data_IF_597995119508
#
_entry.id   IF_597995119508
#
_cell.length_a   1.000
_cell.length_b   1.000
_cell.length_c   1.000
_cell.angle_alpha   90.00
_cell.angle_beta   90.00
_cell.angle_gamma   90.00
#
_symmetry.space_group_name_H-M   'P 1'
#
loop_
_entity.id
_entity.type
_entity.pdbx_description
1 polymer ?
#
# COMPACT_ATOMS: atom_id res chain seq x y z
N UNK A 1 -3.56 -7.74 21.73
CA UNK A 1 -4.06 -8.05 20.59
C UNK A 1 -4.67 -6.69 19.90
N UNK A 2 -3.55 -6.31 19.16
CA UNK A 2 -3.57 -5.11 18.26
C UNK A 2 -5.42 -4.68 17.86
N UNK A 3 -6.27 -4.24 18.52
CA UNK A 3 -7.47 -3.53 18.07
C UNK A 3 -7.49 -3.51 16.07
N UNK A 4 -7.84 -4.75 15.41
CA UNK A 4 -7.84 -4.07 13.86
C UNK A 4 -8.87 -3.06 13.25
N UNK A 5 -8.15 -2.18 12.82
CA UNK A 5 -8.54 -1.02 12.57
C UNK A 5 -9.32 -1.15 11.26
N UNK A 6 -10.26 -0.31 11.41
CA UNK A 6 -11.13 0.03 10.10
C UNK A 6 -10.30 0.16 9.07
N UNK A 7 -10.42 0.26 7.42
CA UNK A 7 -9.94 0.80 6.42
C UNK A 7 -10.18 2.39 6.26
N UNK A 8 -10.93 2.91 7.04
CA UNK A 8 -11.77 4.08 7.10
C UNK A 8 -10.51 4.89 8.19
N UNK A 9 -10.60 4.10 9.53
CA UNK A 9 -9.75 4.44 10.29
C UNK A 9 -7.96 4.67 9.96
N UNK A 10 -7.49 3.67 9.19
CA UNK A 10 -6.04 3.45 8.80
C UNK A 10 -6.23 4.39 7.42
N UNK A 11 -7.07 4.23 6.86
CA UNK A 11 -7.15 5.51 5.59
C UNK A 11 -6.84 6.80 6.13
N UNK A 12 -7.40 7.46 7.04
CA UNK A 12 -7.61 8.58 8.26
C UNK A 12 -6.15 8.72 8.42
N UNK A 13 -5.58 8.13 9.20
CA UNK A 13 -4.60 8.32 9.62
C UNK A 13 -3.46 8.60 8.90
N UNK A 14 -3.45 7.80 7.75
CA UNK A 14 -2.56 7.62 5.99
C UNK A 14 -2.25 9.22 5.98
N UNK A 15 -2.84 9.91 5.90
CA UNK A 15 -2.75 11.02 5.95
C UNK A 15 -1.96 12.40 6.17
N UNK A 16 -1.67 11.41 8.04
CA UNK A 16 -0.93 12.49 8.86
C UNK A 16 0.71 12.15 8.23
N UNK A 17 0.88 10.64 7.85
CA UNK A 17 2.14 11.04 6.90
C UNK A 17 2.51 11.57 5.54
N UNK A 18 1.43 12.35 5.15
CA UNK A 18 2.09 13.71 4.44
C UNK A 18 1.84 14.59 4.33
N UNK A 19 2.67 15.39 3.39
CA UNK A 19 3.28 17.15 3.81
C UNK A 19 1.73 18.16 3.84
N UNK A 20 0.78 17.83 3.85
CA UNK A 20 -0.60 18.33 3.63
C UNK A 20 -1.84 18.14 3.96
N UNK A 21 -1.59 17.09 4.93
CA UNK A 21 -2.60 16.51 6.18
C UNK A 21 -3.27 18.28 7.03
N UNK A 22 -2.44 18.55 7.22
CA UNK A 22 -3.17 19.76 7.93
C UNK A 22 -3.96 21.29 6.58
N UNK A 23 -3.85 19.98 5.74
CA UNK A 23 -4.29 21.51 4.54
C UNK A 23 -5.79 20.87 3.96
N UNK A 24 -6.12 19.45 4.41
CA UNK A 24 -7.81 18.95 3.91
C UNK A 24 -8.24 19.17 5.18
N UNK A 25 -9.75 19.35 4.85
CA UNK A 25 -11.08 19.23 5.95
C UNK A 25 -10.93 17.46 5.90
N UNK A 26 -11.50 17.37 7.35
CA UNK A 26 -11.89 16.20 7.94
C UNK A 26 -12.42 15.23 7.05
N UNK A 27 -13.96 15.87 6.61
CA UNK A 27 -14.56 15.25 5.40
C UNK A 27 -13.73 15.43 4.07
N UNK A 28 -13.30 16.11 3.82
CA UNK A 28 -12.30 15.75 2.36
C UNK A 28 -11.55 14.36 2.70
N UNK A 29 -11.03 14.44 3.95
CA UNK A 29 -9.78 13.28 3.88
C UNK A 29 -11.07 11.48 4.03
N UNK A 30 -12.11 12.22 4.68
CA UNK A 30 -12.59 10.85 4.72
C UNK A 30 -13.32 10.64 3.21
N UNK A 31 -13.66 11.37 2.56
CA UNK A 31 -14.45 11.51 1.06
C UNK A 31 -13.32 10.45 0.41
N UNK A 32 -11.92 11.24 0.76
CA UNK A 32 -10.84 10.72 -0.72
C UNK A 32 -10.86 9.35 -0.07
N UNK A 33 -10.42 9.01 0.80
CA UNK A 33 -10.35 8.00 1.25
C UNK A 33 -11.98 6.64 1.26
N UNK A 34 -12.95 7.17 1.36
CA UNK A 34 -13.76 6.13 1.51
C UNK A 34 -13.28 5.81 -0.61
N UNK A 35 -13.67 6.68 -1.50
CA UNK A 35 -13.62 6.81 -2.99
C UNK A 35 -12.56 5.81 -3.10
N UNK A 36 -11.06 6.16 -2.60
CA UNK A 36 -10.14 4.99 -2.78
C UNK A 36 -10.13 3.78 -2.57
N UNK A 37 -10.93 3.01 -1.19
CA UNK A 37 -11.40 2.08 -0.59
C UNK A 37 -12.24 1.58 -1.84
N UNK A 38 -13.16 2.08 -2.07
CA UNK A 38 -14.22 1.63 -3.38
C UNK A 38 -13.25 1.74 -4.83
N UNK A 39 -12.41 2.35 -4.92
CA UNK A 39 -11.82 2.52 -5.93
C UNK A 39 -10.85 0.66 -5.79
N UNK A 40 -10.06 0.59 -4.80
CA UNK A 40 -8.96 -0.61 -4.82
C UNK A 40 -9.93 -2.22 -4.69
N UNK A 41 -10.89 -2.07 -4.00
CA UNK A 41 -11.66 -3.47 -3.76
C UNK A 41 -12.31 -3.69 -5.49
N UNK A 42 -12.85 -2.14 -6.29
CA UNK A 42 -13.13 -3.15 -7.51
C UNK A 42 -12.10 -3.36 -8.09
N UNK A 43 -10.83 -3.35 -8.35
CA UNK A 43 -9.75 -3.45 -9.07
C UNK A 43 -9.36 -4.93 -8.80
N UNK A 44 -9.48 -5.02 -7.45
CA UNK A 44 -9.01 -6.22 -6.90
C UNK A 44 -9.82 -7.29 -7.23
N UNK A 45 -11.53 -6.74 -7.49
CA UNK A 45 -12.42 -8.11 -8.24
C UNK A 45 -12.16 -8.17 -9.74
N UNK A 46 -11.74 -6.89 -10.37
CA UNK A 46 -11.11 -6.64 -11.53
C UNK A 46 -9.97 -8.06 -11.89
N UNK A 47 -8.81 -7.37 -11.06
CA UNK A 47 -7.70 -8.74 -11.16
C UNK A 47 -8.10 -10.23 -11.06
N UNK A 48 -9.09 -10.26 -9.22
CA UNK A 48 -9.94 -11.60 -9.70
C UNK A 48 -10.24 -12.69 -10.37
N UNK A 49 -11.26 -11.70 -11.03
CA UNK A 49 -11.59 -12.48 -12.53
C UNK A 49 -11.21 -12.59 -13.86
N UNK A 50 -10.06 -12.08 -13.78
CA UNK A 50 -8.92 -12.04 -14.82
C UNK A 50 -7.50 -13.51 -14.69
N UNK A 51 -7.38 -13.11 -13.46
CA UNK A 51 -6.23 -14.45 -13.00
C UNK A 51 -7.28 -15.37 -12.43
N UNK A 52 -7.76 -15.27 -12.11
CA UNK A 52 -8.70 -16.38 -11.07
C UNK A 52 -8.31 -17.04 -10.18
N UNK A 53 -8.06 -16.04 -9.00
CA UNK A 53 -7.22 -15.84 -7.73
C UNK A 53 -5.98 -16.64 -7.55
N UNK A 54 -5.06 -16.53 -8.48
CA UNK A 54 -3.58 -16.61 -8.75
C UNK A 54 -3.08 -15.41 -7.47
N UNK A 55 -1.64 -16.37 -6.86
CA UNK A 55 -1.44 -15.62 -5.84
C UNK A 55 -0.49 -14.38 -6.55
N UNK A 56 0.03 -13.19 -5.86
CA UNK A 56 0.95 -11.85 -6.44
C UNK A 56 1.66 -12.14 -7.04
N UNK A 57 2.71 -13.14 -6.63
CA UNK A 57 4.13 -13.35 -7.27
C UNK A 57 3.76 -13.96 -8.69
N UNK A 58 2.73 -14.84 -8.57
CA UNK A 58 2.48 -15.83 -10.08
C UNK A 58 2.13 -14.56 -11.35
N UNK A 59 0.85 -13.22 -10.54
CA UNK A 59 0.66 -12.99 -11.35
C UNK A 59 1.69 -11.44 -11.46
N UNK A 60 2.18 -11.45 -11.23
CA UNK A 60 3.96 -10.55 -11.07
C UNK A 60 4.56 -11.05 -12.28
N UNK A 61 4.73 -12.12 -12.25
CA UNK A 61 5.53 -12.89 -13.25
C UNK A 61 5.12 -13.13 -14.78
N UNK A 62 3.59 -12.95 -14.59
CA UNK A 62 3.45 -13.11 -15.21
C UNK A 62 3.20 -11.63 -16.53
N UNK A 63 3.10 -10.83 -15.77
CA UNK A 63 3.58 -9.47 -16.15
C UNK A 63 4.98 -8.68 -16.38
N UNK A 64 5.69 -10.13 -16.58
CA UNK A 64 7.27 -9.62 -16.57
C UNK A 64 7.82 -8.71 -15.79
N UNK A 65 7.49 -8.69 -14.56
CA UNK A 65 8.39 -8.33 -13.07
C UNK A 65 9.17 -9.33 -12.50
N UNK A 66 9.99 -8.71 -12.04
CA UNK A 66 10.88 -9.68 -11.45
C UNK A 66 11.21 -9.26 -9.97
N UNK A 67 10.97 -10.07 -9.32
CA UNK A 67 11.03 -10.31 -7.61
C UNK A 67 12.49 -10.07 -7.59
N UNK A 68 13.56 -9.65 -6.35
CA UNK A 68 14.92 -9.04 -6.32
C UNK A 68 14.89 -9.50 -5.14
N UNK A 69 15.32 -10.32 -4.09
CA UNK A 69 15.49 -10.55 -2.57
C UNK A 69 16.69 -10.07 -2.37
N UNK A 70 16.51 -8.98 -1.72
CA UNK A 70 17.59 -7.93 -0.51
C UNK A 70 17.62 -8.29 1.34
N UNK A 71 18.72 -8.61 1.41
CA UNK A 71 18.97 -9.04 2.69
C UNK A 71 19.87 -7.49 3.16
N UNK A 72 19.19 -6.65 3.73
CA UNK A 72 19.64 -5.21 4.36
C UNK A 72 20.37 -5.39 5.45
N UNK A 73 20.61 -6.58 6.09
CA UNK A 73 21.35 -6.26 6.89
C UNK A 73 21.21 -6.24 8.51
N UNK A 74 20.88 -6.37 9.83
CA UNK A 74 20.26 -6.02 10.75
C UNK A 74 20.54 -4.26 11.13
N UNK A 75 19.68 -3.80 10.50
CA UNK A 75 19.72 -2.69 11.21
C UNK A 75 17.86 -1.99 11.38
N UNK A 76 17.85 -2.48 13.17
CA UNK A 76 16.64 -2.51 13.45
C UNK A 76 16.13 -0.95 14.03
N UNK A 77 17.51 -0.18 13.78
CA UNK A 77 17.76 1.16 14.52
C UNK A 77 16.62 2.43 12.98
N UNK A 78 16.00 2.23 12.54
CA UNK A 78 15.85 3.11 11.76
C UNK A 78 14.18 3.36 12.26
N UNK A 79 13.48 4.38 12.64
CA UNK A 79 12.24 4.87 12.12
C UNK A 79 11.41 4.48 11.33
N UNK A 80 12.15 4.22 10.06
CA UNK A 80 11.72 3.75 9.17
C UNK A 80 12.29 2.70 8.36
N UNK A 81 11.36 1.55 7.94
CA UNK A 81 11.80 0.23 7.03
C UNK A 81 11.27 -0.02 5.78
N UNK A 82 11.56 0.43 5.09
CA UNK A 82 10.89 0.00 3.56
C UNK A 82 11.25 -1.67 3.31
N UNK A 83 9.41 -2.20 3.26
CA UNK A 83 9.54 -3.93 2.77
C UNK A 83 9.43 -4.10 1.54
N UNK A 84 9.02 -2.90 0.74
CA UNK A 84 9.37 -3.57 -1.23
C UNK A 84 9.40 -2.24 -1.60
N UNK A 85 9.85 -2.19 -2.72
CA UNK A 85 10.09 -1.35 -3.71
C UNK A 85 9.92 -1.47 -5.37
N UNK A 86 8.88 -1.06 -6.43
CA UNK A 86 9.18 -1.19 -7.64
C UNK A 86 9.41 -0.45 -8.00
N UNK A 87 10.52 -0.76 -8.74
CA UNK A 87 10.86 -0.28 -9.90
C UNK A 87 10.99 -0.63 -11.22
N UNK A 88 10.18 0.87 -11.49
CA UNK A 88 9.25 0.24 -13.00
C UNK A 88 10.06 1.15 -14.23
N UNK A 89 11.30 1.01 -14.27
CA UNK A 89 12.24 1.40 -15.20
C UNK A 89 12.69 0.09 -15.67
N UNK A 90 13.43 -1.01 -14.57
CA UNK A 90 13.84 -1.97 -14.49
C UNK A 90 12.98 -3.24 -14.49
N UNK A 91 11.71 -3.04 -14.23
CA UNK A 91 10.70 -3.97 -14.26
C UNK A 91 10.84 -5.34 -12.95
N UNK A 92 11.38 -4.65 -11.89
CA UNK A 92 11.88 -5.03 -10.93
C UNK A 92 10.96 -4.65 -9.34
N UNK A 93 10.58 -5.71 -8.90
CA UNK A 93 10.47 -5.29 -7.05
C UNK A 93 11.53 -5.90 -6.32
N UNK A 94 11.79 -4.96 -5.20
CA UNK A 94 13.39 -5.24 -4.55
C UNK A 94 12.30 -5.27 -3.34
N UNK A 95 12.83 -6.66 -2.73
CA UNK A 95 12.26 -7.18 -1.75
C UNK A 95 12.67 -7.47 -0.68
N UNK A 96 12.13 -6.70 0.77
CA UNK A 96 13.36 -6.90 2.12
C UNK A 96 12.85 -8.36 2.65
N UNK A 97 13.59 -9.01 2.03
CA UNK A 97 13.59 -10.82 2.85
C UNK A 97 13.91 -10.39 4.74
N UNK A 98 14.65 -9.69 4.82
CA UNK A 98 14.92 -9.71 6.64
C UNK A 98 13.52 -9.33 6.96
N UNK A 99 12.52 -8.26 6.39
CA UNK A 99 11.33 -8.24 6.93
C UNK A 99 10.05 -8.96 6.96
N UNK A 100 10.54 -9.75 5.91
CA UNK A 100 9.57 -11.26 5.52
C UNK A 100 9.88 -12.11 6.72
N UNK A 101 11.10 -12.35 7.08
CA UNK A 101 11.87 -13.37 8.17
C UNK A 101 11.24 -12.98 9.40
N UNK A 102 10.92 -11.50 9.57
CA UNK A 102 10.82 -11.12 11.45
C UNK A 102 8.90 -11.14 11.14
N UNK A 103 7.98 -10.86 10.17
CA UNK A 103 6.82 -11.27 9.99
C UNK A 103 6.39 -12.63 9.59
N UNK A 104 6.85 -13.17 9.16
CA UNK A 104 6.77 -15.15 9.03
C UNK A 104 6.43 -15.83 10.00
N UNK A 105 7.86 -15.06 11.26
CA UNK A 105 7.52 -15.24 13.27
C UNK A 105 6.41 -15.14 13.72
N UNK A 106 5.81 -14.33 13.53
CA UNK A 106 4.56 -13.55 13.93
C UNK A 106 3.25 -13.85 13.15
N UNK A 107 3.09 -14.24 12.02
CA UNK A 107 1.47 -14.45 11.25
C UNK A 107 2.03 -15.54 10.47
N UNK A 108 1.14 -15.90 9.70
CA UNK A 108 1.01 -17.61 9.07
C UNK A 108 2.46 -17.15 8.03
N UNK A 109 3.03 -17.94 7.87
CA UNK A 109 4.39 -18.22 6.82
C UNK A 109 3.72 -18.19 5.84
N UNK A 110 4.42 -17.33 5.00
CA UNK A 110 4.19 -16.86 3.43
C UNK A 110 3.25 -15.65 3.34
N UNK A 111 2.21 -15.30 4.10
CA UNK A 111 1.34 -14.16 4.10
C UNK A 111 1.84 -12.80 4.34
N UNK A 112 2.83 -12.59 5.29
CA UNK A 112 3.77 -10.98 4.97
C UNK A 112 3.98 -10.88 3.26
N UNK A 113 4.61 -11.80 3.01
CA UNK A 113 5.34 -11.70 1.52
C UNK A 113 3.97 -11.55 0.67
N UNK A 114 3.15 -12.40 0.52
CA UNK A 114 1.88 -12.15 -0.56
C UNK A 114 1.37 -10.78 -0.25
N UNK A 115 1.18 -10.07 1.04
CA UNK A 115 0.96 -8.82 1.60
C UNK A 115 1.23 -7.95 0.80
N UNK A 116 2.33 -7.90 0.98
CA UNK A 116 3.64 -6.79 0.08
C UNK A 116 3.55 -7.26 -1.06
N UNK A 117 3.84 -8.23 -1.66
CA UNK A 117 3.68 -8.28 -3.31
C UNK A 117 2.62 -7.74 -3.65
N UNK A 118 1.40 -8.22 -3.11
CA UNK A 118 0.19 -7.83 -3.66
C UNK A 118 -0.17 -6.27 -3.64
N UNK A 119 -0.02 -5.50 -2.38
CA UNK A 119 0.69 -4.14 -2.46
C UNK A 119 1.09 -3.70 -3.66
N UNK A 120 2.61 -4.07 -4.07
CA UNK A 120 3.06 -4.01 -5.26
C UNK A 120 2.32 -4.26 -6.40
N UNK A 121 1.95 -4.93 -6.72
CA UNK A 121 1.16 -5.59 -7.66
C UNK A 121 0.25 -4.40 -8.00
N UNK A 122 -0.78 -3.82 -7.26
CA UNK A 122 -1.41 -2.73 -7.04
C UNK A 122 -0.35 -1.60 -7.80
N UNK A 123 0.91 -1.17 -7.36
CA UNK A 123 1.40 -0.36 -7.95
C UNK A 123 2.18 -0.61 -9.22
N UNK A 124 2.28 -1.32 -9.93
CA UNK A 124 2.47 -1.91 -10.80
C UNK A 124 1.42 -1.77 -11.58
N UNK A 125 0.26 -2.34 -11.69
CA UNK A 125 -1.01 -2.12 -12.38
C UNK A 125 -1.14 -0.76 -12.50
N UNK A 126 -1.11 0.36 -11.91
CA UNK A 126 -1.23 1.32 -11.92
C UNK A 126 -0.24 1.84 -13.07
N UNK A 127 0.82 1.69 -13.30
CA UNK A 127 2.16 2.33 -13.87
C UNK A 127 1.77 1.45 -15.57
N UNK A 128 1.47 0.03 -15.40
CA UNK A 128 1.36 -0.56 -16.45
C UNK A 128 0.04 -0.40 -17.70
N UNK A 129 -1.07 0.05 -16.25
CA UNK A 129 -2.65 -0.39 -17.25
C UNK A 129 -3.61 1.24 -16.85
N UNK A 130 -3.81 0.78 -15.32
CA UNK A 130 -5.20 2.01 -14.91
C UNK A 130 -4.27 3.35 -15.25
N UNK A 131 -3.39 3.97 -15.27
CA UNK A 131 -2.95 5.59 -14.77
C UNK A 131 -2.89 5.44 -13.35
N UNK A 132 -1.92 6.38 -12.84
CA UNK A 132 -1.81 6.70 -11.60
C UNK A 132 -3.11 7.25 -10.82
N UNK A 133 -3.29 6.15 -9.71
CA UNK A 133 -4.34 6.58 -8.66
C UNK A 133 -4.27 7.87 -8.44
N UNK A 134 -3.59 8.82 -7.70
CA UNK A 134 -3.03 9.77 -7.29
C UNK A 134 -3.58 10.69 -8.42
N UNK A 135 -3.51 10.57 -9.55
CA UNK A 135 -4.12 11.58 -10.60
C UNK A 135 -5.49 12.18 -11.44
N UNK A 136 -6.36 10.53 -9.84
CA UNK A 136 -7.55 10.66 -9.94
C UNK A 136 -8.37 11.37 -9.03
N UNK A 137 -7.44 11.94 -7.64
CA UNK A 137 -7.53 12.44 -6.76
C UNK A 137 -6.57 13.74 -6.86
N UNK A 138 -6.83 14.73 -7.38
CA UNK A 138 -6.80 16.11 -7.48
C UNK A 138 -7.13 17.15 -6.50
N UNK A 139 -6.80 17.73 -5.61
CA UNK A 139 -7.82 18.95 -4.84
C UNK A 139 -6.74 20.24 -4.82
N UNK A 140 -7.97 21.23 -4.46
CA UNK A 140 -6.72 22.62 -4.41
C UNK A 140 -6.59 22.83 -3.32
N UNK A 141 -5.27 23.04 -2.67
CA UNK A 141 -4.69 23.24 -1.28
C UNK A 141 -4.48 25.02 -1.30
N UNK A 142 -4.21 25.76 -0.47
CA UNK A 142 -3.63 26.52 -0.01
C UNK A 142 -2.61 26.49 0.81
N UNK A 143 -1.46 27.04 -0.98
CA UNK A 143 -0.20 27.29 -0.26
C UNK A 143 0.46 28.31 0.72
N UNK A 144 0.97 28.55 1.81
CA UNK A 144 1.15 29.80 2.23
C UNK A 144 -0.06 30.26 3.00
N UNK A 145 -1.21 29.68 2.81
CA UNK A 145 -2.97 30.44 3.40
C UNK A 145 -3.66 31.25 2.76
N UNK A 146 -2.98 31.17 1.01
CA UNK A 146 -3.60 32.02 0.62
C UNK A 146 -3.48 31.65 -1.28
N UNK A 147 -2.58 30.87 -1.40
CA UNK A 147 -2.17 30.94 -2.97
C UNK A 147 -2.89 29.51 -3.69
N UNK A 148 -3.71 29.58 -4.32
CA UNK A 148 -4.57 28.28 -4.58
C UNK A 148 -3.60 27.09 -5.37
N UNK A 149 -3.15 25.83 -5.18
CA UNK A 149 -1.92 25.09 -5.86
C UNK A 149 -2.97 23.20 -6.09
N UNK A 150 -3.10 23.18 -7.37
CA UNK A 150 -3.08 21.62 -7.55
C UNK A 150 -2.57 20.85 -7.29
N UNK A 151 -2.79 20.19 -5.65
CA UNK A 151 -1.89 18.70 -5.81
C UNK A 151 -2.90 17.16 -6.09
N UNK A 152 -1.65 16.53 -5.72
CA UNK A 152 -2.48 14.88 -6.93
C UNK A 152 -2.17 14.48 -4.69
N UNK A 153 -3.54 13.25 -4.67
CA UNK A 153 -3.41 12.61 -2.95
C UNK A 153 -2.89 11.77 -3.03
N UNK A 154 -1.81 11.97 -3.23
CA UNK A 154 -0.63 10.68 -3.14
C UNK A 154 -0.98 9.50 -1.72
N UNK A 155 -2.02 9.89 -0.64
CA UNK A 155 -2.73 8.95 0.51
C UNK A 155 -3.34 7.94 -0.76
N UNK A 156 -3.86 8.98 -1.28
CA UNK A 156 -5.25 7.73 -2.20
C UNK A 156 -5.19 6.07 -2.63
N UNK A 157 -3.47 6.16 -3.47
CA UNK A 157 -2.85 5.66 -4.18
C UNK A 157 -2.67 4.70 -3.36
N UNK A 158 -2.18 5.23 -1.83
CA UNK A 158 -1.95 4.05 -1.09
C UNK A 158 -3.10 3.26 -0.21
N UNK A 159 -3.96 4.11 -0.16
CA UNK A 159 -5.46 3.07 0.45
C UNK A 159 -5.93 2.44 -0.37
N UNK A 160 -5.96 3.04 -1.49
CA UNK A 160 -6.28 2.06 -2.52
C UNK A 160 -5.70 0.66 -3.01
N UNK A 161 -4.50 0.43 -2.51
CA UNK A 161 -3.35 -0.62 -2.54
C UNK A 161 -3.44 -1.58 -1.41
N UNK A 162 -3.75 -0.49 -0.46
CA UNK A 162 -4.41 -1.10 1.28
C UNK A 162 -6.03 -2.49 0.84
N UNK A 163 -6.71 -1.33 0.22
CA UNK A 163 -8.08 -1.83 0.00
C UNK A 163 -8.36 -3.42 -1.21
N UNK A 164 -7.05 -3.07 -2.11
CA UNK A 164 -6.82 -3.91 -3.35
C UNK A 164 -6.40 -5.00 -2.73
N UNK A 165 -5.39 -4.79 -1.78
CA UNK A 165 -4.73 -6.37 -1.14
C UNK A 165 -5.58 -7.05 -0.21
N UNK A 166 -6.38 -6.38 0.43
CA UNK A 166 -7.09 -6.31 1.59
C UNK A 166 -8.46 -7.54 1.00
N UNK A 167 -8.94 -6.97 -0.03
CA UNK A 167 -10.16 -7.59 -0.80
C UNK A 167 -9.59 -8.82 -1.69
N UNK A 168 -8.32 -8.60 -2.40
CA UNK A 168 -7.58 -9.43 -3.36
C UNK A 168 -7.17 -10.77 -2.21
N UNK A 169 -6.36 -10.69 -1.00
CA UNK A 169 -6.23 -11.54 -0.64
C UNK A 169 -7.35 -12.23 1.03
N UNK A 170 -8.63 -11.55 0.49
CA UNK A 170 -9.59 -11.89 1.67
C UNK A 170 -8.64 -12.01 2.67
N UNK A 171 -8.45 -10.58 3.28
CA UNK A 171 -7.73 -10.76 4.94
C UNK A 171 -9.03 -9.82 5.52
N UNK A 172 -8.83 -10.40 6.75
CA UNK A 172 -10.18 -9.78 8.17
C UNK A 172 -9.29 -8.77 8.99
N UNK A 173 -8.26 -8.43 8.17
CA UNK A 173 -7.26 -7.09 8.73
C UNK A 173 -7.20 -6.04 7.99
N UNK A 174 -6.52 -4.84 8.31
CA UNK A 174 -6.32 -4.12 7.11
C UNK A 174 -4.67 -4.08 6.80
N UNK A 175 -4.00 -4.62 5.74
CA UNK A 175 -3.18 -4.69 5.16
C UNK A 175 -1.62 -4.23 5.48
N UNK A 176 -1.89 -2.56 6.44
CA UNK A 176 -0.74 -1.61 6.80
C UNK A 176 -0.82 -2.51 8.40
N UNK A 177 -1.68 -3.27 8.75
CA UNK A 177 -1.22 -3.81 9.94
C UNK A 177 0.83 -4.32 10.75
N UNK A 178 0.69 -4.76 9.37
CA UNK A 178 1.83 -5.43 9.37
C UNK A 178 2.99 -4.71 9.81
N UNK A 179 3.17 -3.30 9.94
CA UNK A 179 3.98 -2.65 10.00
C UNK A 179 4.57 -2.55 11.32
N UNK A 180 3.02 -2.80 11.82
CA UNK A 180 2.59 -2.62 13.74
C UNK A 180 3.33 -4.08 14.50
N UNK A 181 3.46 -5.23 13.45
CA UNK A 181 3.71 -6.44 14.13
C UNK A 181 5.27 -6.12 13.89
N UNK A 182 5.71 -5.53 12.45
CA UNK A 182 6.99 -5.33 12.38
C UNK A 182 8.09 -4.42 13.18
N UNK A 183 7.52 -3.36 13.78
CA UNK A 183 8.41 -2.59 14.47
C UNK A 183 7.75 -2.90 16.14
N UNK A 184 6.94 -3.80 16.86
CA UNK A 184 6.78 -4.46 17.68
C UNK A 184 7.90 -5.21 17.79
N UNK A 185 9.02 -5.84 17.39
CA UNK A 185 9.82 -6.19 17.06
C UNK A 185 11.49 -5.46 17.94
N UNK A 186 11.38 -4.74 17.84
CA UNK A 186 12.11 -3.70 18.16
C UNK A 186 12.30 -2.84 19.82
N UNK A 187 11.26 -3.42 20.35
CA UNK A 187 11.31 -3.27 21.89
C UNK A 187 11.38 -4.48 22.73
#
# INVERSE_FOLDING_TARGET
MAENRTEMEAGIELFRQFVFDNRLTKEEKEKITEEAILLGRKRAKEIENEFGGKGPEEILARMGVRIIREQAGKKINSDYVKFAEFYAKSGEIHLNEDVVRELDKKMKPGLAKDIILCHELYHCLEISRWGKTADLFVRTVKLFGWIPAKRRMLPAAEIAADSFTKAYLKLDFNPREIESYYFESGK
#
